data_IF_348315288637
#
_entry.id   IF_348315288637
#
_cell.length_a   1.000
_cell.length_b   1.000
_cell.length_c   1.000
_cell.angle_alpha   90.00
_cell.angle_beta   90.00
_cell.angle_gamma   90.00
#
_symmetry.space_group_name_H-M   'P 1'
#
loop_
_entity.id
_entity.type
_entity.pdbx_description
1 polymer ?
#
# COMPACT_ATOMS: atom_id res chain seq x y z
N UNK A 1 -15.12 41.20 6.78
CA UNK A 1 -14.01 40.64 6.31
C UNK A 1 -14.30 39.38 6.28
N UNK A 2 -14.30 38.85 5.00
CA UNK A 2 -14.82 37.58 4.73
C UNK A 2 -13.83 36.64 5.17
N UNK A 3 -14.06 35.28 5.79
CA UNK A 3 -13.12 34.44 6.60
C UNK A 3 -12.67 33.34 5.13
N UNK A 4 -11.00 33.60 5.63
CA UNK A 4 -10.53 32.51 4.97
C UNK A 4 -10.96 31.44 4.61
N UNK A 5 -11.04 30.25 3.55
CA UNK A 5 -11.33 29.06 3.36
C UNK A 5 -10.33 28.29 3.39
N UNK A 6 -10.21 27.49 4.13
CA UNK A 6 -9.39 25.97 4.19
C UNK A 6 -10.41 24.26 4.16
N UNK A 7 -9.73 23.83 3.28
CA UNK A 7 -9.70 21.89 3.39
C UNK A 7 -8.82 21.67 4.22
N UNK A 8 -9.89 21.02 4.92
CA UNK A 8 -9.12 19.59 5.85
C UNK A 8 -9.66 18.55 5.53
N UNK A 9 -8.20 17.53 5.56
CA UNK A 9 -8.27 16.18 5.18
C UNK A 9 -8.70 15.72 6.54
N UNK A 10 -10.53 15.05 6.26
CA UNK A 10 -11.16 14.81 8.07
C UNK A 10 -10.95 13.27 7.77
N UNK A 11 -10.83 12.24 8.94
CA UNK A 11 -10.86 11.09 9.17
C UNK A 11 -12.24 10.76 10.07
N UNK A 12 -12.99 11.27 11.05
CA UNK A 12 -13.66 11.64 12.04
C UNK A 12 -12.67 10.92 13.12
N UNK A 13 -11.89 10.86 13.58
CA UNK A 13 -10.83 10.36 14.52
C UNK A 13 -10.51 11.34 15.15
N UNK A 14 -10.19 11.36 16.57
CA UNK A 14 -9.77 12.18 17.83
C UNK A 14 -8.96 13.50 17.00
N UNK A 15 -7.92 13.24 15.99
CA UNK A 15 -7.30 14.24 15.68
C UNK A 15 -7.58 15.46 14.65
N UNK A 16 -8.34 14.45 13.60
CA UNK A 16 -9.09 15.46 13.22
C UNK A 16 -10.17 16.62 13.73
N UNK A 17 -10.75 15.70 14.30
CA UNK A 17 -12.09 16.45 15.14
C UNK A 17 -11.54 16.99 16.29
N UNK A 18 -10.72 17.26 16.50
CA UNK A 18 -9.88 18.46 17.55
C UNK A 18 -9.58 19.49 16.11
N UNK A 19 -9.03 19.45 14.92
CA UNK A 19 -8.57 20.12 13.91
C UNK A 19 -9.72 21.30 13.58
N UNK A 20 -11.22 20.39 13.46
CA UNK A 20 -11.98 21.77 13.30
C UNK A 20 -12.59 22.73 13.85
N UNK A 21 -12.75 22.40 15.40
CA UNK A 21 -12.99 23.48 15.90
C UNK A 21 -11.53 24.69 15.80
N UNK A 22 -10.31 24.13 15.96
CA UNK A 22 -9.20 24.72 16.54
C UNK A 22 -8.89 25.32 15.28
N UNK A 23 -9.11 25.02 13.86
CA UNK A 23 -8.89 26.11 12.65
C UNK A 23 -9.83 27.29 12.74
N UNK A 24 -10.94 26.84 13.26
CA UNK A 24 -12.53 27.92 13.06
C UNK A 24 -11.78 29.21 14.21
N UNK A 25 -11.25 28.64 15.49
CA UNK A 25 -11.18 29.96 15.89
C UNK A 25 -9.87 30.78 15.70
N UNK A 26 -9.04 29.82 14.57
CA UNK A 26 -7.91 30.89 14.08
C UNK A 26 -8.66 31.87 12.75
N UNK A 27 -9.93 31.63 12.79
CA UNK A 27 -10.54 32.60 11.55
C UNK A 27 -10.64 32.19 10.70
N UNK A 28 -10.60 30.59 10.25
CA UNK A 28 -11.22 30.13 8.91
C UNK A 28 -11.92 29.41 8.98
N UNK A 29 -12.81 29.28 7.35
CA UNK A 29 -14.24 28.90 7.32
C UNK A 29 -13.65 27.08 6.60
N UNK A 30 -13.96 26.46 7.50
CA UNK A 30 -13.29 24.80 7.39
C UNK A 30 -14.34 24.32 6.57
N UNK A 31 -13.05 23.83 5.53
CA UNK A 31 -14.15 22.85 4.54
C UNK A 31 -13.45 21.38 4.56
N UNK A 32 -14.24 20.54 4.95
CA UNK A 32 -13.60 19.19 5.02
C UNK A 32 -13.83 18.03 4.05
N UNK A 33 -13.15 16.53 4.33
CA UNK A 33 -12.94 16.24 3.03
C UNK A 33 -12.69 14.82 4.30
N UNK A 34 -13.69 13.46 3.87
CA UNK A 34 -13.01 12.47 3.68
C UNK A 34 -13.10 11.39 2.72
N UNK A 35 -11.97 11.12 2.27
CA UNK A 35 -11.55 10.20 1.45
C UNK A 35 -11.47 8.67 1.95
N UNK A 36 -12.88 7.65 1.41
CA UNK A 36 -13.01 6.59 1.78
C UNK A 36 -11.92 5.86 0.75
N UNK A 37 -11.02 5.06 1.28
CA UNK A 37 -10.21 3.96 0.30
C UNK A 37 -10.30 2.68 0.53
N UNK A 38 -11.70 2.47 0.67
CA UNK A 38 -12.11 1.20 0.74
C UNK A 38 -12.29 0.29 1.96
N UNK A 39 -12.23 0.94 2.89
CA UNK A 39 -12.33 0.16 4.10
C UNK A 39 -13.64 0.95 4.92
N UNK A 40 -14.24 1.78 4.49
CA UNK A 40 -15.49 2.38 5.13
C UNK A 40 -17.08 1.77 4.51
N UNK A 41 -17.39 2.07 5.19
CA UNK A 41 -19.28 1.54 5.10
C UNK A 41 -19.74 2.98 4.66
N UNK A 42 -20.82 2.62 3.67
CA UNK A 42 -21.98 3.76 3.81
C UNK A 42 -22.72 4.51 5.17
N UNK A 43 -22.57 3.47 6.49
CA UNK A 43 -22.71 4.13 7.40
C UNK A 43 -21.95 5.08 8.00
N UNK A 44 -20.72 4.49 8.11
CA UNK A 44 -19.80 4.67 8.91
C UNK A 44 -19.28 6.30 8.44
N UNK A 45 -19.45 6.13 6.74
CA UNK A 45 -19.17 7.67 6.08
C UNK A 45 -20.49 8.59 6.48
N UNK A 46 -22.03 8.52 6.25
CA UNK A 46 -22.82 9.46 7.30
C UNK A 46 -22.28 9.65 8.70
N UNK A 47 -22.01 9.12 9.40
CA UNK A 47 -21.56 9.18 10.95
C UNK A 47 -20.15 10.38 10.75
N UNK A 48 -19.62 10.07 9.60
CA UNK A 48 -18.28 11.07 9.39
C UNK A 48 -18.78 12.33 9.55
N UNK A 49 -19.41 12.51 8.40
CA UNK A 49 -20.35 13.15 7.75
C UNK A 49 -20.73 14.33 9.22
N UNK A 50 -21.53 13.43 9.92
CA UNK A 50 -22.36 14.34 10.85
C UNK A 50 -21.39 14.92 11.84
N UNK A 51 -20.38 14.08 12.43
CA UNK A 51 -19.05 14.66 13.04
C UNK A 51 -18.77 15.93 12.86
N UNK A 52 -18.21 16.08 11.47
CA UNK A 52 -17.64 17.01 10.79
C UNK A 52 -18.78 18.03 11.28
N UNK A 53 -19.89 18.18 10.71
CA UNK A 53 -20.77 19.15 10.74
C UNK A 53 -20.87 20.02 11.71
N UNK A 54 -21.08 18.96 12.89
CA UNK A 54 -21.45 18.93 14.55
C UNK A 54 -20.23 19.75 15.55
N UNK A 55 -18.75 19.35 14.47
CA UNK A 55 -17.81 20.23 14.84
C UNK A 55 -17.72 21.50 14.04
N UNK A 56 -18.38 22.05 13.34
CA UNK A 56 -18.22 23.46 13.03
C UNK A 56 -18.02 23.61 11.66
N UNK A 57 -17.63 22.28 10.79
CA UNK A 57 -17.22 22.58 9.54
C UNK A 57 -18.51 22.86 8.37
N UNK A 58 -18.33 23.89 7.73
CA UNK A 58 -19.07 24.32 6.84
C UNK A 58 -19.62 23.51 5.53
N UNK A 59 -18.91 22.86 5.56
CA UNK A 59 -18.97 21.71 4.39
C UNK A 59 -18.34 20.53 4.18
N UNK A 60 -18.93 19.20 4.11
CA UNK A 60 -18.51 18.18 4.15
C UNK A 60 -18.77 17.89 2.85
N UNK A 61 -17.21 16.59 2.57
CA UNK A 61 -17.56 15.91 1.17
C UNK A 61 -16.57 14.80 1.32
N UNK A 62 -17.50 13.38 1.23
CA UNK A 62 -16.95 12.11 1.18
C UNK A 62 -16.37 11.94 -0.33
N UNK A 63 -15.60 10.94 -0.43
CA UNK A 63 -15.42 10.48 -2.24
C UNK A 63 -14.26 9.29 -2.00
N UNK A 64 -15.34 8.35 -2.84
CA UNK A 64 -15.00 6.84 -2.58
C UNK A 64 -13.75 6.90 -3.84
N UNK A 65 -12.45 6.61 -3.47
CA UNK A 65 -11.34 6.29 -4.65
C UNK A 65 -10.95 5.04 -4.60
N UNK A 66 -11.71 3.95 -4.17
CA UNK A 66 -11.05 2.56 -4.53
C UNK A 66 -10.89 2.05 -5.98
N UNK A 67 -11.66 2.54 -6.80
CA UNK A 67 -10.96 2.63 -8.50
C UNK A 67 -9.64 3.30 -8.79
N UNK A 68 -9.56 4.93 -8.46
CA UNK A 68 -8.22 5.45 -8.52
C UNK A 68 -7.25 4.71 -7.91
N UNK A 69 -7.55 3.89 -6.72
CA UNK A 69 -6.34 2.94 -5.74
C UNK A 69 -5.96 2.48 -6.52
N UNK A 70 -6.73 1.43 -7.26
CA UNK A 70 -6.77 0.34 -7.90
C UNK A 70 -5.74 0.70 -9.26
N UNK A 71 -6.00 1.53 -9.62
CA UNK A 71 -5.28 2.54 -11.27
C UNK A 71 -4.05 2.55 -11.45
N UNK A 72 -4.29 3.41 -9.81
CA UNK A 72 -2.54 4.65 -9.16
C UNK A 72 -1.72 3.98 -8.77
N UNK A 73 -2.32 2.90 -8.06
CA UNK A 73 -1.41 2.47 -6.70
C UNK A 73 -1.25 0.94 -6.80
N UNK A 74 -2.21 0.29 -6.78
CA UNK A 74 -2.32 -1.10 -6.64
C UNK A 74 -1.85 -1.89 -7.89
N UNK A 75 -2.04 -1.10 -9.00
CA UNK A 75 -1.62 -2.10 -10.62
C UNK A 75 0.60 -1.59 -10.99
N UNK A 76 0.32 -1.11 -10.43
CA UNK A 76 2.29 -0.73 -9.94
C UNK A 76 3.01 -1.32 -8.82
N UNK A 77 2.34 -1.43 -8.12
CA UNK A 77 2.33 -2.11 -6.57
C UNK A 77 2.78 -3.72 -7.47
N UNK A 78 1.40 -4.28 -7.79
CA UNK A 78 1.74 -5.91 -8.19
C UNK A 78 2.68 -5.51 -9.56
N UNK A 79 2.80 -5.32 -10.35
CA UNK A 79 3.80 -5.12 -11.37
C UNK A 79 5.24 -4.72 -10.89
N UNK A 80 5.26 -4.29 -10.11
CA UNK A 80 6.80 -3.92 -8.86
C UNK A 80 7.28 -5.09 -8.76
N UNK A 81 5.93 -6.34 -8.04
CA UNK A 81 6.20 -7.17 -7.73
C UNK A 81 7.37 -7.41 -5.97
N UNK A 82 7.42 -6.07 -5.94
CA UNK A 82 8.82 -5.98 -4.65
C UNK A 82 7.92 -5.44 -3.07
N UNK A 83 8.73 -5.39 -2.13
CA UNK A 83 7.88 -4.97 -1.19
C UNK A 83 9.02 -4.17 0.10
N UNK A 84 8.70 -3.45 0.65
CA UNK A 84 9.68 -2.20 0.82
C UNK A 84 10.41 -3.43 2.43
N UNK A 85 11.84 -3.06 2.21
CA UNK A 85 12.62 -3.82 3.11
C UNK A 85 12.61 -5.41 2.49
N UNK A 86 11.85 -5.85 1.84
CA UNK A 86 11.70 -7.57 1.49
C UNK A 86 10.58 -7.81 1.83
N UNK A 87 9.38 -7.04 2.20
CA UNK A 87 8.15 -7.23 3.67
C UNK A 87 6.91 -6.52 3.64
N UNK A 88 7.20 -5.15 3.37
CA UNK A 88 6.18 -4.70 3.39
C UNK A 88 5.42 -3.89 2.11
N UNK A 89 4.25 -4.07 2.25
CA UNK A 89 3.51 -3.77 0.92
C UNK A 89 3.19 -2.55 0.37
N UNK A 90 3.65 -1.41 1.07
CA UNK A 90 3.09 0.21 1.06
C UNK A 90 2.22 0.17 0.95
N UNK A 91 1.04 -0.43 2.19
CA UNK A 91 -0.37 -0.22 2.56
C UNK A 91 -0.39 0.98 2.92
N UNK A 92 0.28 2.15 3.06
CA UNK A 92 0.53 3.55 3.72
C UNK A 92 0.33 4.15 2.59
N UNK A 93 0.26 3.96 0.97
CA UNK A 93 0.37 4.71 -0.01
C UNK A 93 -0.85 5.77 -0.39
N UNK A 94 -2.00 5.01 -0.12
CA UNK A 94 -3.57 5.68 -0.03
C UNK A 94 -3.12 6.84 0.52
N UNK A 95 -2.17 7.66 1.44
CA UNK A 95 -2.06 8.97 1.87
C UNK A 95 -1.94 10.09 0.29
N UNK A 96 -0.92 9.20 -0.82
CA UNK A 96 -0.86 9.75 -1.96
C UNK A 96 -2.23 10.95 -2.70
N UNK A 97 -2.97 9.71 -2.86
CA UNK A 97 -4.67 9.84 -2.88
C UNK A 97 -5.64 10.72 -2.23
N UNK A 98 -5.35 10.78 -1.11
CA UNK A 98 -5.92 11.18 -0.55
C UNK A 98 -5.76 12.52 -0.46
N UNK A 99 -4.40 12.95 -0.24
CA UNK A 99 -3.67 14.21 -0.72
C UNK A 99 -4.31 14.87 -1.76
N UNK A 100 -4.30 13.66 -3.13
CA UNK A 100 -4.53 14.72 -4.38
C UNK A 100 -5.80 14.96 -4.51
N UNK A 101 -6.69 14.14 -3.82
CA UNK A 101 -8.11 14.86 -3.50
C UNK A 101 -8.88 15.91 -2.51
N UNK A 102 -7.91 16.00 -1.76
CA UNK A 102 -7.75 17.05 -0.78
C UNK A 102 -7.19 18.37 -1.79
N UNK A 103 -6.36 18.46 -2.34
CA UNK A 103 -5.62 19.56 -3.20
C UNK A 103 -6.94 19.35 -3.80
N UNK A 104 -7.52 18.67 -4.91
CA UNK A 104 -8.31 18.90 -5.70
C UNK A 104 -9.62 20.12 -5.04
N UNK A 105 -9.93 19.75 -3.94
CA UNK A 105 -11.00 20.36 -3.39
C UNK A 105 -10.38 21.86 -3.24
N UNK A 106 -9.49 21.71 -2.59
CA UNK A 106 -8.35 23.17 -2.63
C UNK A 106 -8.83 23.95 -3.75
N UNK A 107 -8.50 23.83 -4.65
CA UNK A 107 -8.53 24.11 -6.50
C UNK A 107 -10.36 24.83 -6.53
N UNK A 108 -10.99 23.80 -6.22
CA UNK A 108 -12.61 24.13 -6.84
C UNK A 108 -12.99 25.16 -5.85
N UNK A 109 -12.38 25.47 -4.60
CA UNK A 109 -12.71 26.38 -3.60
C UNK A 109 -12.28 27.25 -3.58
N UNK A 110 -11.34 27.34 -4.91
CA UNK A 110 -9.97 28.75 -4.45
C UNK A 110 -9.19 28.97 -3.57
N UNK A 111 -9.13 28.26 -2.80
CA UNK A 111 -8.36 28.77 -1.79
C UNK A 111 -6.50 27.84 -1.76
N UNK A 112 -5.76 28.74 -1.06
CA UNK A 112 -4.40 28.15 -0.94
C UNK A 112 -4.12 27.62 0.22
N UNK A 113 -5.04 27.13 1.22
CA UNK A 113 -4.86 27.16 2.37
C UNK A 113 -5.27 25.44 2.81
N UNK A 114 -4.65 24.53 3.39
CA UNK A 114 -4.66 22.92 3.40
C UNK A 114 -4.24 22.41 5.05
N UNK A 115 -5.23 21.92 5.33
CA UNK A 115 -4.74 21.30 6.69
C UNK A 115 -4.97 19.55 6.62
N UNK A 116 -4.18 19.06 7.46
CA UNK A 116 -4.17 17.87 7.78
C UNK A 116 -3.91 17.52 9.50
N UNK A 117 -4.50 16.30 9.84
CA UNK A 117 -4.12 16.03 11.04
C UNK A 117 -2.75 15.23 11.69
N UNK A 118 -1.47 15.24 11.34
CA UNK A 118 -0.65 14.35 11.36
C UNK A 118 -0.18 14.98 12.05
N UNK A 119 0.16 13.96 13.13
CA UNK A 119 1.72 14.71 14.42
C UNK A 119 3.06 14.63 13.79
N UNK A 120 3.52 14.80 14.00
CA UNK A 120 5.22 15.31 13.98
C UNK A 120 6.29 13.91 14.57
N UNK A 121 5.12 12.59 14.75
CA UNK A 121 6.45 11.82 15.17
C UNK A 121 5.96 10.87 14.38
N UNK A 122 5.67 11.11 13.54
CA UNK A 122 5.36 9.33 12.52
C UNK A 122 5.87 9.85 10.53
N UNK A 123 5.63 8.89 10.28
CA UNK A 123 6.03 8.95 8.57
C UNK A 123 4.96 9.87 8.18
N UNK A 124 3.75 9.60 8.49
CA UNK A 124 2.66 10.20 7.96
C UNK A 124 2.49 11.47 7.21
N UNK A 125 3.31 12.14 8.66
CA UNK A 125 3.43 13.89 8.06
C UNK A 125 4.67 13.95 6.79
N UNK A 126 5.64 13.28 6.61
CA UNK A 126 6.29 13.33 5.64
C UNK A 126 5.17 13.14 4.00
N UNK A 127 4.60 12.19 4.21
CA UNK A 127 4.39 12.17 2.90
C UNK A 127 3.05 13.08 2.95
N UNK A 128 2.36 13.20 3.65
CA UNK A 128 1.52 14.54 3.52
C UNK A 128 2.10 16.02 2.77
N UNK A 129 2.95 16.11 3.69
CA UNK A 129 3.45 17.49 3.11
C UNK A 129 4.20 17.48 1.48
N UNK A 130 5.53 16.52 1.63
CA UNK A 130 6.15 16.44 0.44
C UNK A 130 5.12 16.32 -0.72
N UNK A 131 3.99 15.09 -0.63
CA UNK A 131 2.89 15.54 -1.60
C UNK A 131 2.37 16.68 -2.00
N UNK A 132 1.78 17.53 -0.61
CA UNK A 132 1.12 18.74 -1.25
C UNK A 132 2.00 20.01 -1.76
N UNK A 133 3.54 20.05 -1.51
CA UNK A 133 4.78 20.52 -2.29
C UNK A 133 4.25 20.43 -3.70
N UNK A 134 4.34 19.23 -3.43
CA UNK A 134 4.60 18.13 -5.61
C UNK A 134 2.90 19.00 -6.05
N UNK A 135 2.44 19.34 -5.41
CA UNK A 135 1.10 19.28 -6.33
C UNK A 135 0.42 20.94 -6.30
N UNK A 136 1.29 21.49 -5.61
CA UNK A 136 1.38 23.47 -5.74
C UNK A 136 1.70 23.94 -4.56
N UNK A 137 1.47 25.41 -5.03
CA UNK A 137 2.07 26.36 -3.51
C UNK A 137 0.79 26.39 -2.60
N UNK A 138 0.87 26.10 -1.91
CA UNK A 138 -0.15 25.88 -0.45
C UNK A 138 0.47 26.11 0.87
N UNK A 139 -0.50 26.45 1.24
CA UNK A 139 -0.12 27.18 2.37
C UNK A 139 -0.93 25.96 3.56
N UNK A 140 0.56 25.01 4.02
CA UNK A 140 -0.20 23.71 4.69
C UNK A 140 -0.09 24.12 6.50
N UNK A 141 -1.59 23.74 7.42
CA UNK A 141 -1.48 23.83 8.42
C UNK A 141 -1.60 22.83 9.35
N UNK A 142 -0.76 22.54 10.39
CA UNK A 142 -0.63 21.48 10.78
C UNK A 142 -1.27 21.42 12.11
N UNK A 143 -2.25 21.97 12.62
CA UNK A 143 -2.85 21.71 13.85
C UNK A 143 -2.22 21.09 15.59
N UNK A 144 -2.27 19.68 14.81
CA UNK A 144 -1.50 18.89 15.45
C UNK A 144 -0.25 18.59 16.33
N UNK A 145 1.09 19.42 14.85
CA UNK A 145 2.27 19.97 14.88
C UNK A 145 2.50 20.92 16.06
N UNK A 146 1.15 22.07 15.92
CA UNK A 146 1.54 23.13 16.79
C UNK A 146 1.16 22.83 18.05
N UNK A 147 0.15 22.20 18.68
CA UNK A 147 0.33 22.02 20.00
C UNK A 147 0.78 20.83 21.13
N UNK A 148 1.70 20.32 19.91
CA UNK A 148 2.76 19.15 20.50
C UNK A 148 4.10 20.12 21.21
N UNK A 149 4.24 21.08 20.45
CA UNK A 149 5.00 22.34 20.92
C UNK A 149 4.55 22.37 22.49
N UNK A 150 3.52 22.30 22.85
CA UNK A 150 3.07 23.11 24.32
C UNK A 150 2.51 22.46 25.08
N UNK A 151 2.23 20.84 24.86
CA UNK A 151 1.95 19.47 25.50
C UNK A 151 2.67 18.22 25.75
N UNK A 152 2.77 17.66 26.56
CA UNK A 152 3.55 16.29 26.60
C UNK A 152 2.62 14.98 26.45
N UNK A 153 1.29 15.36 26.58
CA UNK A 153 0.28 14.53 26.15
C UNK A 153 -0.91 15.40 24.91
N UNK A 154 -0.28 14.90 23.87
CA UNK A 154 -1.43 15.93 22.98
C UNK A 154 -2.97 15.21 22.79
N UNK A 155 -2.89 13.81 22.55
CA UNK A 155 -4.29 12.99 22.61
C UNK A 155 -4.91 13.85 24.06
N UNK A 156 -4.39 13.78 25.04
CA UNK A 156 -5.02 14.29 26.24
C UNK A 156 -5.90 15.73 26.31
N UNK A 157 -4.90 17.13 25.97
CA UNK A 157 -5.18 18.10 25.53
C UNK A 157 -6.35 18.03 24.30
N UNK A 158 -6.41 17.47 23.18
CA UNK A 158 -7.22 17.51 22.30
C UNK A 158 -8.57 16.79 23.03
N UNK A 159 -8.38 15.85 23.63
CA UNK A 159 -9.72 15.45 24.91
C UNK A 159 -10.87 16.62 25.52
N UNK A 160 -9.50 17.19 25.79
CA UNK A 160 -9.59 18.42 27.14
C UNK A 160 -10.42 19.53 26.15
N UNK A 161 -9.47 20.09 25.43
CA UNK A 161 -10.43 20.76 24.44
C UNK A 161 -11.36 21.04 23.37
N UNK A 162 -12.15 19.44 23.08
CA UNK A 162 -13.54 19.09 22.87
C UNK A 162 -14.54 19.09 23.43
N UNK A 163 -14.16 18.76 24.96
CA UNK A 163 -15.19 18.43 25.63
C UNK A 163 -15.07 20.41 26.43
N UNK A 164 -14.34 20.67 26.78
CA UNK A 164 -13.95 22.35 26.95
C UNK A 164 -15.36 23.17 26.64
N UNK A 165 -15.42 22.53 25.47
CA UNK A 165 -16.29 23.25 23.91
C UNK A 165 -17.32 22.62 24.12
N UNK A 166 -18.01 22.03 24.70
CA UNK A 166 -18.92 20.96 24.91
C UNK A 166 -19.33 19.76 23.38
N UNK A 167 -18.44 19.34 22.84
CA UNK A 167 -18.32 17.92 22.32
C UNK A 167 -18.07 16.50 22.56
N UNK A 168 -18.82 15.97 22.13
CA UNK A 168 -18.77 14.26 22.34
C UNK A 168 -17.48 14.00 22.01
N UNK A 169 -16.48 13.07 23.21
CA UNK A 169 -15.45 12.28 23.03
C UNK A 169 -15.68 11.12 23.75
N UNK A 170 -15.14 9.97 22.80
CA UNK A 170 -15.36 8.58 23.09
C UNK A 170 -14.59 8.57 24.32
N UNK A 171 -14.73 7.90 25.34
CA UNK A 171 -14.08 7.62 26.25
C UNK A 171 -13.30 6.08 26.22
N UNK A 172 -13.71 5.53 25.12
CA UNK A 172 -13.23 4.27 24.63
C UNK A 172 -11.95 4.26 23.80
N UNK A 173 -10.50 3.94 25.01
CA UNK A 173 -9.19 4.71 24.08
C UNK A 173 -8.85 2.86 23.82
N UNK A 174 -8.97 3.11 22.47
CA UNK A 174 -8.20 1.75 22.04
C UNK A 174 -7.01 1.54 21.61
N UNK A 175 -6.86 -0.23 22.07
CA UNK A 175 -5.50 -0.67 22.06
C UNK A 175 -4.79 -0.39 21.75
N UNK A 176 -5.48 0.17 20.38
CA UNK A 176 -4.30 -0.30 19.17
C UNK A 176 -4.94 0.76 18.19
N UNK A 177 -4.01 0.96 17.54
CA UNK A 177 -3.90 2.47 16.15
C UNK A 177 -4.28 1.29 15.07
N UNK A 178 -5.26 1.26 14.25
CA UNK A 178 -5.19 0.90 13.04
C UNK A 178 -5.72 1.56 11.79
N UNK A 179 -4.96 0.98 10.91
CA UNK A 179 -5.43 1.85 9.38
C UNK A 179 -5.60 0.57 8.75
N UNK A 180 -6.87 0.66 7.80
CA UNK A 180 -7.30 -0.21 7.00
C UNK A 180 -7.83 0.60 5.77
N UNK A 181 -7.09 0.13 4.59
CA UNK A 181 -7.92 0.42 3.22
C UNK A 181 -7.91 -0.67 2.23
N UNK A 182 -8.32 -0.73 0.86
CA UNK A 182 -8.37 -1.79 0.28
C UNK A 182 -7.32 -2.60 0.13
N UNK A 183 -5.97 -2.29 -0.12
CA UNK A 183 -5.29 -3.03 0.23
C UNK A 183 -4.89 -3.82 1.34
N UNK A 184 -5.18 -3.60 2.61
CA UNK A 184 -4.80 -4.59 3.83
C UNK A 184 -5.16 -3.84 4.62
N UNK A 185 -4.80 -4.39 6.27
CA UNK A 185 -4.32 -3.37 7.39
C UNK A 185 -3.34 -3.06 8.14
N UNK A 186 -3.17 -2.42 8.60
CA UNK A 186 -1.84 -2.10 9.62
C UNK A 186 -2.38 -1.78 10.85
N UNK A 187 -1.98 -2.47 12.29
CA UNK A 187 -2.03 -1.95 13.09
C UNK A 187 -0.74 -2.24 13.82
N UNK A 188 -0.84 -1.30 15.24
CA UNK A 188 0.67 -0.52 16.27
C UNK A 188 -0.15 -0.38 17.47
N UNK A 189 1.08 -0.19 18.34
CA UNK A 189 0.41 0.01 19.51
C UNK A 189 0.60 -1.13 20.51
N UNK A 190 -0.01 -0.98 22.22
CA UNK A 190 0.09 -1.83 22.91
C UNK A 190 1.45 -2.88 22.74
N UNK A 191 1.26 -4.05 23.14
CA UNK A 191 2.76 -5.59 22.84
C UNK A 191 3.21 -5.27 21.53
N UNK A 192 2.73 -4.43 20.84
CA UNK A 192 3.31 -4.22 19.11
C UNK A 192 4.17 -3.93 19.25
N UNK A 193 4.09 -2.67 20.20
CA UNK A 193 5.45 -2.03 19.94
C UNK A 193 6.25 -1.22 21.26
N UNK A 194 6.13 -2.98 22.51
CA UNK A 194 7.01 -3.08 23.33
C UNK A 194 7.60 -4.16 22.78
N UNK A 195 7.26 -4.62 21.43
CA UNK A 195 8.20 -5.62 21.06
C UNK A 195 7.99 -7.43 21.30
N UNK A 196 6.84 -7.71 22.07
CA UNK A 196 6.23 -8.67 21.81
C UNK A 196 5.68 -9.20 20.97
N UNK A 197 4.68 -10.42 21.30
CA UNK A 197 4.32 -11.11 20.36
C UNK A 197 2.45 -10.70 20.75
N UNK A 198 1.73 -10.30 19.14
CA UNK A 198 1.09 -9.67 19.37
C UNK A 198 -0.04 -10.73 19.77
N UNK A 199 -1.51 -10.73 20.09
CA UNK A 199 -2.73 -10.72 20.72
C UNK A 199 -3.34 -11.24 19.38
N UNK A 200 -4.11 -11.97 19.62
CA UNK A 200 -5.41 -12.77 18.39
C UNK A 200 -6.00 -11.43 18.07
N UNK A 201 -6.26 -10.53 19.18
CA UNK A 201 -7.21 -9.44 18.83
C UNK A 201 -6.97 -8.33 17.80
N UNK A 202 -5.29 -8.27 18.00
CA UNK A 202 -4.80 -7.59 16.77
C UNK A 202 -5.15 -7.47 15.61
N UNK A 203 -5.23 -9.12 15.08
CA UNK A 203 -5.98 -9.15 13.69
C UNK A 203 -7.45 -8.98 13.41
N UNK A 204 -7.49 -8.31 11.90
CA UNK A 204 -9.07 -7.69 11.80
C UNK A 204 -9.31 -8.37 10.85
N UNK A 205 -8.37 -8.74 9.54
CA UNK A 205 -8.61 -9.51 8.29
C UNK A 205 -8.40 -10.96 8.37
N UNK A 206 -7.57 -11.35 9.09
CA UNK A 206 -7.26 -12.48 8.95
C UNK A 206 -8.22 -13.47 10.11
N UNK A 207 -8.54 -14.65 9.72
CA UNK A 207 -9.14 -15.31 10.63
C UNK A 207 -7.81 -15.91 11.92
N UNK A 208 -7.99 -16.34 13.00
CA UNK A 208 -6.76 -16.94 13.70
C UNK A 208 -6.66 -18.38 13.64
N UNK A 209 -5.55 -18.85 13.58
CA UNK A 209 -4.42 -20.38 13.20
C UNK A 209 -5.77 -21.56 13.37
N UNK A 210 -6.59 -21.29 14.60
CA UNK A 210 -7.57 -22.38 14.91
C UNK A 210 -8.76 -22.21 14.09
N UNK A 211 -8.79 -21.37 13.15
CA UNK A 211 -10.47 -21.06 11.96
C UNK A 211 -9.85 -21.62 10.57
N UNK A 212 -8.74 -21.72 10.48
CA UNK A 212 -8.35 -21.80 9.27
C UNK A 212 -9.04 -23.05 8.32
N UNK A 213 -9.42 -23.34 7.30
CA UNK A 213 -10.10 -24.27 6.43
C UNK A 213 -8.94 -25.44 6.88
N UNK A 214 -9.64 -26.44 6.83
CA UNK A 214 -8.76 -27.68 6.66
C UNK A 214 -8.13 -28.50 5.20
N UNK A 215 -9.17 -28.21 4.34
CA UNK A 215 -8.48 -28.31 3.08
C UNK A 215 -8.22 -27.13 1.92
N UNK A 216 -6.93 -27.60 1.53
CA UNK A 216 -6.89 -27.15 0.34
C UNK A 216 -7.65 -26.22 -0.51
N UNK A 217 -7.47 -25.13 -1.37
CA UNK A 217 -8.76 -24.46 -1.87
C UNK A 217 -7.58 -23.85 -3.32
N UNK A 218 -7.95 -24.68 -4.38
CA UNK A 218 -7.69 -23.93 -5.71
C UNK A 218 -8.15 -22.93 -6.30
N UNK A 219 -7.47 -21.61 -6.92
CA UNK A 219 -8.47 -20.68 -7.12
C UNK A 219 -7.66 -20.12 -8.74
N UNK A 220 -8.58 -19.71 -9.68
CA UNK A 220 -7.61 -19.54 -11.08
C UNK A 220 -7.56 -17.82 -11.18
N UNK A 221 -6.73 -17.40 -11.25
CA UNK A 221 -6.64 -15.97 -11.61
C UNK A 221 -6.30 -15.40 -13.05
N UNK A 222 -6.78 -14.94 -13.75
CA UNK A 222 -6.66 -14.16 -15.10
C UNK A 222 -6.29 -13.26 -15.39
N UNK A 223 -4.97 -12.98 -15.88
CA UNK A 223 -4.62 -11.75 -16.27
C UNK A 223 -4.36 -11.49 -17.70
N UNK A 224 -4.39 -9.86 -17.83
CA UNK A 224 -4.60 -9.21 -19.33
C UNK A 224 -3.55 -8.39 -19.04
N UNK A 225 -2.55 -7.93 -19.84
CA UNK A 225 -1.34 -7.01 -19.51
C UNK A 225 -0.92 -7.08 -18.66
N UNK A 226 -0.78 -7.73 -17.64
CA UNK A 226 -0.51 -7.47 -15.94
C UNK A 226 -1.34 -7.19 -15.12
N UNK A 227 -2.58 -6.87 -15.20
CA UNK A 227 -3.73 -6.68 -14.51
C UNK A 227 -4.93 -7.91 -14.40
N UNK A 228 -4.82 -8.55 -13.05
CA UNK A 228 -5.85 -8.85 -12.59
C UNK A 228 -7.19 -8.65 -13.31
N UNK A 229 -8.05 -9.88 -14.28
CA UNK A 229 -9.12 -9.59 -14.59
C UNK A 229 -10.16 -10.91 -14.38
N UNK A 230 -10.09 -11.85 -13.50
CA UNK A 230 -11.29 -12.80 -13.59
C UNK A 230 -10.72 -13.65 -12.78
N UNK A 231 -11.72 -13.82 -11.70
CA UNK A 231 -11.21 -14.85 -10.89
C UNK A 231 -12.23 -16.22 -11.09
N UNK A 232 -11.53 -17.26 -11.26
CA UNK A 232 -12.48 -19.12 -11.61
C UNK A 232 -13.40 -18.39 -12.55
N UNK A 233 -12.64 -17.98 -13.90
CA UNK A 233 -13.34 -17.74 -14.73
C UNK A 233 -14.91 -16.25 -14.78
N UNK A 234 -14.72 -15.47 -13.75
CA UNK A 234 -15.49 -14.52 -13.76
C UNK A 234 -14.88 -13.13 -13.05
N UNK A 235 -15.37 -12.62 -14.36
CA UNK A 235 -15.14 -11.49 -14.15
C UNK A 235 -15.51 -10.64 -13.24
N UNK A 236 -14.32 -9.34 -12.88
CA UNK A 236 -14.29 -8.85 -11.67
C UNK A 236 -13.90 -7.53 -12.14
N UNK A 237 -14.40 -6.06 -11.54
CA UNK A 237 -13.82 -5.22 -11.16
C UNK A 237 -12.20 -4.89 -10.44
N UNK A 238 -11.07 -4.40 -10.84
CA UNK A 238 -10.12 -4.50 -9.79
C UNK A 238 -10.03 -4.46 -8.52
N UNK A 239 -11.07 -3.65 -7.97
CA UNK A 239 -11.58 -3.18 -6.27
C UNK A 239 -12.05 -4.02 -5.72
N UNK A 240 -12.97 -5.62 -6.96
CA UNK A 240 -14.34 -6.08 -6.06
C UNK A 240 -13.22 -7.80 -6.47
N UNK A 241 -12.35 -7.51 -7.19
CA UNK A 241 -11.23 -8.73 -6.80
C UNK A 241 -10.52 -8.90 -5.45
N UNK A 242 -10.02 -7.43 -5.46
CA UNK A 242 -8.94 -7.32 -4.60
C UNK A 242 -9.96 -7.79 -3.51
N UNK A 243 -11.04 -7.31 -3.12
CA UNK A 243 -12.04 -7.03 -1.73
C UNK A 243 -12.23 -8.77 -1.51
N UNK A 244 -12.40 -9.87 -2.86
CA UNK A 244 -12.53 -11.32 -3.19
C UNK A 244 -11.40 -11.77 -2.47
N UNK A 245 -10.54 -11.51 -2.42
CA UNK A 245 -9.07 -11.85 -2.63
C UNK A 245 -8.73 -11.74 -0.82
N UNK A 246 -9.11 -10.23 -0.66
CA UNK A 246 -8.34 -10.15 0.88
C UNK A 246 -9.48 -11.49 2.01
N UNK A 247 -10.93 -11.77 1.29
CA UNK A 247 -11.73 -12.53 2.00
C UNK A 247 -11.20 -13.41 2.55
N UNK A 248 -10.86 -14.20 1.07
CA UNK A 248 -10.65 -16.01 0.46
C UNK A 248 -9.50 -15.90 1.36
N UNK A 249 -8.50 -14.85 1.00
CA UNK A 249 -6.88 -15.28 1.64
C UNK A 249 -6.85 -14.83 2.97
N UNK A 250 -7.57 -13.74 3.50
CA UNK A 250 -7.76 -14.05 4.88
C UNK A 250 -8.43 -15.07 5.74
N UNK A 251 -8.99 -15.70 5.50
CA UNK A 251 -10.21 -16.95 5.42
C UNK A 251 -9.14 -18.16 6.21
N UNK A 252 -8.06 -18.24 5.45
CA UNK A 252 -6.59 -18.95 5.85
C UNK A 252 -5.51 -18.27 5.95
N UNK A 253 -5.62 -17.05 6.47
CA UNK A 253 -4.33 -16.35 6.98
C UNK A 253 -3.35 -16.19 6.30
N UNK A 254 -3.44 -16.01 4.93
CA UNK A 254 -2.68 -15.27 4.18
C UNK A 254 -2.24 -14.11 3.96
N UNK A 255 -0.66 -13.33 3.88
CA UNK A 255 -0.66 -12.19 4.37
C UNK A 255 -0.48 -11.41 5.73
N UNK A 256 -0.35 -12.38 6.90
CA UNK A 256 -0.44 -12.17 7.82
C UNK A 256 1.47 -11.56 8.54
N UNK A 257 2.12 -10.69 8.59
CA UNK A 257 2.87 -10.27 8.48
C UNK A 257 3.09 -9.56 10.09
N UNK A 258 4.52 -9.57 10.90
CA UNK A 258 4.93 -8.68 11.67
C UNK A 258 6.31 -7.84 11.06
N UNK A 259 6.46 -6.86 10.88
CA UNK A 259 6.97 -6.18 10.32
C UNK A 259 7.80 -5.19 10.98
N UNK A 260 9.25 -5.18 11.29
CA UNK A 260 9.73 -4.42 12.15
C UNK A 260 10.89 -3.27 10.60
N UNK A 261 10.52 -2.25 10.35
CA UNK A 261 11.23 -1.35 9.54
C UNK A 261 11.73 -0.12 9.95
N UNK A 262 12.71 0.25 8.58
CA UNK A 262 13.50 1.37 8.61
C UNK A 262 12.28 2.79 8.50
N UNK A 263 12.10 3.35 9.54
CA UNK A 263 11.16 4.50 9.43
C UNK A 263 11.57 5.82 8.48
N UNK A 264 10.98 6.35 7.59
CA UNK A 264 11.61 7.60 7.25
C UNK A 264 11.72 8.95 8.52
N UNK A 265 11.64 8.66 9.10
CA UNK A 265 12.00 9.84 10.59
C UNK A 265 13.40 9.18 11.19
N UNK A 266 13.61 8.24 10.68
CA UNK A 266 15.08 7.36 11.06
C UNK A 266 15.05 6.74 12.25
N UNK A 267 13.52 6.25 13.31
CA UNK A 267 14.22 5.39 14.08
C UNK A 267 13.13 3.43 13.61
N UNK A 268 13.41 2.85 14.29
CA UNK A 268 13.00 1.64 14.36
C UNK A 268 11.69 1.49 14.83
N UNK A 269 10.63 1.26 13.57
CA UNK A 269 9.54 1.02 13.83
C UNK A 269 8.64 -0.29 13.76
N UNK A 270 7.58 -0.34 14.56
CA UNK A 270 7.14 -2.57 14.30
C UNK A 270 5.70 -2.08 14.50
N UNK A 271 5.37 -2.54 13.19
CA UNK A 271 3.55 -2.78 13.07
C UNK A 271 3.30 -4.55 12.77
N UNK A 272 1.75 -4.90 13.11
CA UNK A 272 1.51 -5.83 12.29
C UNK A 272 0.86 -5.29 11.05
N UNK A 273 1.01 -6.24 10.07
CA UNK A 273 -0.04 -5.89 9.04
C UNK A 273 -0.56 -7.45 8.17
N UNK A 274 -1.65 -7.18 7.64
CA UNK A 274 -2.44 -8.18 7.29
C UNK A 274 -2.68 -7.57 5.47
N UNK A 275 -2.14 -8.54 4.28
CA UNK A 275 -2.31 -8.03 3.25
C UNK A 275 -3.06 -9.53 2.12
N UNK A 276 -3.87 -10.08 2.38
CA UNK A 276 -4.11 -11.27 2.13
C UNK A 276 -4.39 -11.36 0.54
N UNK A 277 -4.90 -10.04 -0.36
CA UNK A 277 -5.39 -10.43 -2.19
C UNK A 277 -3.93 -9.48 -2.18
N UNK A 278 -3.18 -8.23 -2.34
CA UNK A 278 -2.09 -8.19 -2.23
C UNK A 278 -0.75 -9.50 -2.61
N UNK A 279 -0.70 -10.33 -1.55
CA UNK A 279 0.21 -11.27 -1.22
C UNK A 279 -0.06 -12.16 -2.38
N UNK A 280 -1.53 -12.82 -2.78
CA UNK A 280 -1.87 -13.67 -3.03
C UNK A 280 -2.08 -12.92 -4.92
N UNK A 281 -2.30 -12.10 -5.60
CA UNK A 281 -1.69 -10.85 -6.64
C UNK A 281 -0.43 -10.97 -7.26
N UNK A 282 0.49 -10.38 -5.83
CA UNK A 282 2.03 -10.55 -6.03
C UNK A 282 2.46 -12.02 -6.56
N UNK A 283 2.31 -12.77 -5.83
CA UNK A 283 2.80 -14.40 -6.07
C UNK A 283 2.34 -14.55 -7.49
N UNK A 284 0.98 -14.81 -7.64
CA UNK A 284 0.48 -15.03 -9.16
C UNK A 284 0.79 -14.14 -10.10
N UNK A 285 1.07 -13.03 -9.98
CA UNK A 285 1.64 -12.15 -10.98
C UNK A 285 3.15 -12.36 -11.37
N UNK A 286 3.56 -12.64 -10.09
CA UNK A 286 5.43 -13.07 -10.85
C UNK A 286 5.28 -14.16 -11.24
N UNK A 287 4.57 -15.42 -10.72
CA UNK A 287 4.58 -16.78 -11.55
C UNK A 287 4.52 -16.39 -13.02
N UNK A 288 3.49 -15.51 -13.58
CA UNK A 288 3.26 -14.99 -14.38
C UNK A 288 4.58 -14.57 -15.25
N UNK A 289 5.02 -13.73 -14.91
CA UNK A 289 6.31 -12.77 -15.56
C UNK A 289 7.29 -13.65 -15.77
N UNK A 290 7.52 -14.77 -14.96
CA UNK A 290 9.03 -15.39 -15.14
C UNK A 290 9.04 -16.79 -16.51
N UNK A 291 7.98 -16.68 -16.75
CA UNK A 291 7.76 -17.87 -17.92
C UNK A 291 7.56 -16.62 -19.23
N UNK A 292 7.58 -15.62 -19.36
CA UNK A 292 7.10 -14.56 -20.39
C UNK A 292 8.13 -14.13 -20.91
N UNK A 293 9.12 -13.26 -19.54
CA UNK A 293 10.03 -12.21 -20.00
C UNK A 293 11.26 -13.42 -20.29
N UNK A 294 12.33 -12.67 -20.89
CA UNK A 294 13.54 -12.85 -20.93
C UNK A 294 14.37 -13.04 -19.73
N UNK A 295 15.65 -13.60 -19.96
CA UNK A 295 16.41 -13.83 -18.86
C UNK A 295 16.76 -12.28 -18.13
N UNK A 296 17.13 -11.20 -19.08
CA UNK A 296 17.39 -9.92 -19.20
C UNK A 296 16.65 -8.91 -18.42
N UNK A 297 15.12 -9.04 -18.85
CA UNK A 297 14.06 -8.56 -17.99
C UNK A 297 13.91 -9.14 -16.94
N UNK A 298 14.33 -10.81 -16.14
CA UNK A 298 13.74 -11.23 -15.37
C UNK A 298 14.95 -10.99 -14.36
N UNK A 299 16.16 -10.76 -14.90
CA UNK A 299 17.26 -9.95 -13.68
C UNK A 299 16.90 -8.44 -13.79
N UNK A 300 16.87 -7.67 -14.58
CA UNK A 300 16.54 -5.93 -14.10
C UNK A 300 15.47 -5.32 -13.97
N UNK A 301 14.09 -6.07 -13.44
CA UNK A 301 13.11 -5.45 -13.38
C UNK A 301 13.41 -5.31 -11.43
N UNK A 302 13.52 -5.88 -11.01
CA UNK A 302 13.65 -6.35 -9.57
C UNK A 302 14.35 -5.11 -8.88
N UNK A 303 15.79 -4.54 -9.75
CA UNK A 303 15.60 -3.03 -9.10
C UNK A 303 14.55 -1.96 -9.85
N UNK A 304 14.46 -2.49 -10.47
CA UNK A 304 13.09 -0.93 -10.45
C UNK A 304 11.70 -1.14 -9.86
N UNK A 305 11.33 -2.48 -9.69
CA UNK A 305 10.43 -2.38 -8.56
C UNK A 305 10.72 -1.97 -7.23
N UNK A 306 12.10 -2.06 -6.60
CA UNK A 306 12.39 -2.07 -5.38
C UNK A 306 12.27 -0.71 -5.24
N UNK A 307 13.03 0.69 -6.17
CA UNK A 307 13.29 1.39 -6.18
C UNK A 307 11.97 2.61 -5.94
N UNK A 308 10.84 1.62 -6.67
CA UNK A 308 9.62 2.23 -6.95
C UNK A 308 9.09 2.19 -5.60
N UNK A 309 9.17 0.83 -4.76
CA UNK A 309 8.21 0.81 -3.61
C UNK A 309 9.14 1.50 -2.33
N UNK A 310 10.36 1.86 -2.36
CA UNK A 310 11.10 2.82 -1.75
C UNK A 310 10.87 3.99 -1.78
N UNK A 311 10.71 4.94 -3.16
CA UNK A 311 10.55 6.17 -3.28
C UNK A 311 8.48 6.14 -2.50
N UNK A 312 7.57 5.08 -2.67
CA UNK A 312 6.11 5.17 -2.84
C UNK A 312 6.02 4.67 -1.02
N UNK A 313 6.59 4.70 -0.41
CA UNK A 313 7.45 4.46 0.92
C UNK A 313 7.60 5.72 1.90
N UNK A 314 8.72 6.18 0.94
CA UNK A 314 9.69 7.79 1.64
C UNK A 314 8.75 8.86 1.40
N UNK A 315 7.59 8.83 0.64
CA UNK A 315 6.95 10.68 0.69
C UNK A 315 6.83 10.80 -1.31
N UNK A 316 7.65 9.84 -1.65
CA UNK A 316 7.99 10.65 -3.13
C UNK A 316 7.52 10.11 -4.20
N UNK A 317 6.11 10.10 -4.03
CA UNK A 317 4.93 9.03 -5.21
C UNK A 317 4.91 10.31 -6.46
N UNK A 318 4.87 11.64 -6.03
CA UNK A 318 4.50 12.06 -7.14
C UNK A 318 6.12 12.65 -7.64
N UNK A 319 7.17 12.42 -7.21
CA UNK A 319 8.07 12.77 -7.85
C UNK A 319 8.12 12.12 -9.46
N UNK A 320 9.24 12.80 -10.35
CA UNK A 320 8.84 12.53 -11.56
C UNK A 320 9.46 10.88 -11.93
N UNK A 321 10.78 10.73 -11.45
CA UNK A 321 11.15 9.42 -10.90
C UNK A 321 10.47 8.28 -10.42
N UNK A 322 9.31 8.44 -10.02
CA UNK A 322 8.37 7.45 -9.73
C UNK A 322 7.46 7.01 -10.85
N UNK A 323 6.53 8.00 -11.22
CA UNK A 323 6.43 8.05 -12.77
C UNK A 323 7.17 7.03 -13.53
N UNK A 324 8.51 7.54 -14.37
CA UNK A 324 8.88 6.79 -14.79
C UNK A 324 9.76 5.26 -14.94
N UNK A 325 9.68 5.24 -13.42
CA UNK A 325 9.48 3.82 -12.86
C UNK A 325 8.33 3.03 -13.55
N UNK A 326 7.23 3.59 -12.86
CA UNK A 326 5.89 3.00 -13.65
C UNK A 326 5.64 2.79 -14.80
N UNK A 327 5.94 3.90 -15.84
CA UNK A 327 6.19 4.06 -17.17
C UNK A 327 6.94 2.58 -17.96
N UNK A 328 8.03 2.18 -17.06
CA UNK A 328 8.92 0.87 -17.65
C UNK A 328 8.20 0.15 -16.95
N UNK A 329 7.87 -0.29 -16.13
CA UNK A 329 6.96 -1.43 -15.27
C UNK A 329 5.42 -1.79 -16.30
N UNK A 330 5.20 -0.76 -16.37
CA UNK A 330 3.85 -0.80 -17.28
C UNK A 330 4.12 -1.50 -18.76
N UNK A 331 5.12 -0.63 -19.50
CA UNK A 331 5.50 -1.10 -20.78
C UNK A 331 6.09 -3.01 -21.12
N UNK A 332 6.65 -3.37 -20.04
CA UNK A 332 7.06 -4.57 -19.76
C UNK A 332 5.96 -5.70 -19.60
N UNK A 333 4.69 -4.84 -19.42
CA UNK A 333 3.87 -5.84 -18.83
C UNK A 333 2.17 -6.53 -20.38
N UNK A 334 3.18 -6.30 -21.13
CA UNK A 334 2.22 -6.16 -22.54
C UNK A 334 2.09 -7.78 -23.25
N UNK A 335 3.58 -8.51 -22.39
CA UNK A 335 3.44 -9.88 -22.70
C UNK A 335 2.64 -10.66 -21.61
N UNK A 336 2.23 -10.31 -20.36
CA UNK A 336 1.89 -10.75 -18.83
C UNK A 336 0.50 -10.67 -19.04
N UNK A 337 0.26 -11.85 -20.35
CA UNK A 337 -1.31 -12.27 -20.39
C UNK A 337 -1.35 -13.69 -20.41
N UNK A 338 -2.06 -14.35 -19.80
CA UNK A 338 -2.63 -15.79 -19.26
C UNK A 338 -3.19 -15.96 -17.87
N UNK A 339 -3.13 -17.63 -17.14
CA UNK A 339 -4.01 -17.94 -16.14
C UNK A 339 -2.75 -18.47 -15.25
N UNK A 340 -3.25 -18.30 -14.27
CA UNK A 340 -2.54 -18.68 -13.01
C UNK A 340 -3.16 -19.38 -11.95
N UNK A 341 -3.01 -20.82 -11.66
CA UNK A 341 -3.59 -21.46 -10.50
C UNK A 341 -2.98 -21.06 -9.36
N UNK A 342 -3.47 -20.73 -8.49
CA UNK A 342 -2.90 -20.21 -7.13
C UNK A 342 -3.77 -21.84 -6.19
N UNK A 343 -2.96 -21.96 -5.10
CA UNK A 343 -3.42 -23.15 -4.23
C UNK A 343 -2.89 -22.46 -2.44
N UNK A 344 -4.53 -22.20 -2.14
CA UNK A 344 -4.31 -22.08 -1.09
C UNK A 344 -4.35 -23.04 0.21
N UNK A 345 -3.46 -22.72 0.85
CA UNK A 345 -3.13 -23.94 2.43
C UNK A 345 -3.37 -22.88 3.50
N UNK A 346 -3.78 -23.53 5.23
CA UNK A 346 -3.17 -22.73 6.03
C UNK A 346 -1.79 -21.66 6.23
N UNK A 347 -2.30 -20.45 6.05
CA UNK A 347 -1.10 -19.76 6.44
C UNK A 347 -0.39 -18.93 4.96
N UNK A 348 -0.28 -19.77 3.46
CA UNK A 348 0.40 -20.06 2.21
C UNK A 348 -0.71 -19.55 1.54
N UNK A 349 -0.35 -18.86 0.34
CA UNK A 349 -0.69 -19.21 -0.80
C UNK A 349 0.52 -19.28 -1.78
N UNK A 350 0.45 -20.11 -2.72
CA UNK A 350 1.27 -20.96 -4.06
C UNK A 350 1.05 -21.10 -4.75
N UNK A 351 1.19 -20.44 -5.99
CA UNK A 351 1.32 -20.54 -7.82
C UNK A 351 2.04 -21.88 -7.92
N UNK A 352 0.86 -22.60 -8.27
CA UNK A 352 0.98 -23.79 -8.78
C UNK A 352 1.05 -24.26 -10.14
N UNK A 353 0.48 -23.33 -10.97
CA UNK A 353 0.23 -23.87 -12.54
C UNK A 353 0.21 -22.32 -13.08
N UNK A 354 0.97 -22.01 -14.48
CA UNK A 354 0.83 -21.36 -15.19
C UNK A 354 0.42 -21.59 -16.57
N UNK A 355 -0.25 -20.95 -17.23
CA UNK A 355 -0.50 -20.78 -18.43
C UNK A 355 -1.10 -19.84 -19.46
N UNK A 356 -0.14 -19.83 -20.21
CA UNK A 356 0.23 -18.28 -21.22
C UNK A 356 0.35 -18.95 -23.04
N UNK A 357 0.04 -18.37 -23.76
CA UNK A 357 0.58 -18.28 -25.05
C UNK A 357 1.89 -17.71 -25.47
N UNK A 358 2.30 -17.21 -24.50
CA UNK A 358 3.54 -16.31 -24.42
C UNK A 358 5.02 -16.95 -23.78
N UNK A 359 4.44 -18.48 -23.33
CA UNK A 359 5.52 -18.84 -22.84
C UNK A 359 6.93 -19.04 -23.13
N UNK A 360 8.08 -18.92 -22.83
CA UNK A 360 9.56 -18.67 -23.34
C UNK A 360 10.16 -20.18 -23.47
N UNK A 361 9.02 -21.00 -23.68
CA UNK A 361 9.62 -22.53 -23.58
C UNK A 361 9.38 -23.46 -24.80
N UNK A 362 10.95 -23.62 -24.96
CA UNK A 362 10.81 -24.67 -26.49
C UNK A 362 10.49 -26.02 -26.03
N UNK A 363 9.89 -26.69 -27.22
CA UNK A 363 9.41 -27.90 -27.18
C UNK A 363 10.64 -29.25 -27.35
N UNK A 364 11.48 -28.87 -27.85
CA UNK A 364 13.05 -29.53 -28.33
C UNK A 364 14.24 -29.50 -27.17
N UNK A 365 13.88 -28.35 -26.01
CA UNK A 365 14.95 -28.26 -25.06
C UNK A 365 14.08 -28.49 -23.47
N UNK A 366 14.65 -29.14 -23.07
CA UNK A 366 13.76 -29.77 -21.93
C UNK A 366 15.33 -29.73 -20.44
N UNK A 367 15.36 -29.12 -19.29
CA UNK A 367 15.85 -28.85 -18.96
C UNK A 367 16.64 -29.97 -18.31
N UNK A 368 17.82 -30.60 -18.34
CA UNK A 368 18.86 -31.15 -18.09
C UNK A 368 18.37 -32.71 -18.59
N UNK A 369 17.16 -32.42 -19.18
CA UNK A 369 16.79 -33.90 -20.18
C UNK A 369 17.27 -34.15 -21.77
N UNK A 370 16.49 -32.96 -22.76
CA UNK A 370 16.89 -32.42 -23.86
C UNK A 370 16.93 -31.36 -24.38
N UNK A 371 17.85 -31.82 -25.11
CA UNK A 371 18.66 -30.34 -25.96
C UNK A 371 18.77 -29.95 -27.44
N UNK A 372 18.44 -29.05 -28.13
CA UNK A 372 18.56 -28.67 -29.62
C UNK A 372 19.90 -28.10 -29.42
N UNK A 373 21.15 -27.71 -28.99
CA UNK A 373 22.13 -27.69 -28.71
C UNK A 373 23.17 -29.31 -29.03
N UNK A 374 24.34 -29.57 -29.31
CA UNK A 374 25.44 -30.36 -29.68
C UNK A 374 26.38 -30.10 -28.27
N UNK A 375 26.93 -30.95 -28.09
CA UNK A 375 28.03 -30.98 -26.60
C UNK A 375 29.34 -30.74 -26.97
N UNK A 376 29.51 -30.23 -28.53
CA UNK A 376 30.52 -29.48 -28.56
C UNK A 376 30.31 -28.25 -28.48
N UNK A 377 29.03 -27.51 -29.27
CA UNK A 377 28.50 -26.23 -28.78
C UNK A 377 28.72 -25.82 -27.09
N UNK A 378 28.28 -26.72 -26.36
CA UNK A 378 28.27 -26.63 -25.05
C UNK A 378 29.77 -26.45 -24.33
N UNK A 379 30.50 -27.20 -24.55
CA UNK A 379 31.70 -27.21 -24.75
C UNK A 379 32.66 -25.81 -24.81
N UNK A 380 31.93 -25.31 -26.41
CA UNK A 380 33.14 -24.32 -26.58
C UNK A 380 32.11 -23.06 -25.53
N UNK A 381 30.75 -22.88 -25.62
CA UNK A 381 29.96 -22.05 -24.52
C UNK A 381 31.14 -21.67 -23.50
N UNK A 382 31.23 -22.85 -22.54
CA UNK A 382 31.71 -22.48 -21.64
C UNK A 382 33.00 -22.12 -21.29
N UNK A 383 33.83 -22.88 -21.65
CA UNK A 383 35.04 -22.32 -22.19
C UNK A 383 35.19 -21.10 -22.12
N UNK A 384 34.18 -20.74 -23.30
CA UNK A 384 34.41 -18.81 -23.22
C UNK A 384 33.80 -18.19 -22.26
N UNK A 385 32.59 -18.02 -21.72
CA UNK A 385 31.74 -17.86 -20.34
C UNK A 385 33.16 -17.83 -19.81
N UNK A 386 33.62 -18.89 -19.30
CA UNK A 386 34.66 -19.39 -17.84
C UNK A 386 36.08 -18.74 -18.19
N UNK A 387 36.31 -18.05 -19.15
CA UNK A 387 37.48 -17.65 -20.06
C UNK A 387 38.78 -16.82 -18.63
N UNK A 388 37.77 -15.72 -18.10
CA UNK A 388 38.24 -14.36 -17.05
C UNK A 388 38.23 -15.29 -15.98
N UNK A 389 37.68 -15.84 -15.40
CA UNK A 389 37.66 -16.49 -14.35
C UNK A 389 38.97 -17.49 -13.97
N UNK A 390 39.12 -18.41 -15.35
CA UNK A 390 39.93 -19.26 -15.84
C UNK A 390 41.47 -18.65 -15.30
N UNK A 391 41.45 -17.81 -15.97
CA UNK A 391 42.81 -17.00 -16.41
C UNK A 391 43.15 -15.76 -15.06
N UNK A 392 42.29 -15.67 -14.30
CA UNK A 392 42.32 -15.11 -12.99
C UNK A 392 43.15 -16.00 -11.93
N UNK A 393 42.30 -17.11 -12.02
CA UNK A 393 42.86 -18.74 -11.06
C UNK A 393 44.35 -19.05 -11.31
N UNK A 394 44.61 -18.80 -13.10
CA UNK A 394 45.82 -19.26 -12.93
C UNK A 394 47.05 -18.26 -12.56
N UNK A 395 46.84 -16.83 -13.15
CA UNK A 395 47.83 -15.77 -12.98
C UNK A 395 48.03 -15.87 -11.41
N UNK A 396 47.21 -16.22 -10.40
CA UNK A 396 46.91 -15.95 -8.87
C UNK A 396 47.34 -17.43 -8.11
N UNK A 397 47.74 -18.12 -9.00
CA UNK A 397 47.70 -19.32 -8.26
C UNK A 397 49.12 -19.56 -7.65
N UNK A 398 49.43 -19.50 -6.66
CA UNK A 398 50.56 -19.36 -5.11
C UNK A 398 51.35 -20.75 -5.40
#
# INVERSE_FOLDING_TARGET
REMKKIVLAFSGGLDTSFCVPYLIEQGFEVHTIFINTGGTSPEEQKKITKRAIELGAKKHVNKNIDKPLWKEIIKPLIWSGSLYQDRYPALCSDRYLIVKETVALCKKLKTKNIAHGCTGMGNDQVRFDLSIQALGNFKTITPIREIQNTTKDVREYEKEYLIKRGYKVSSLSSKYSVNENIMGATVSGSEIDEWNQPSDQSYILCKKPSQYPKKDKKIIIDFIKGEAKKINGKPLNGPDLLRHLNSLGGSYGVGREIFTGDTIIGIKGRILFEAPGITILQKAHKALEEIVFTDKQNHFKPSIGKRWVELVYSGFYFDPLTKNLENFLEDIQSSVTGTVEINLTAGRADAVGVDTKKKLVKKDAVYAQSASWSSDESTGFIKLLGQSTATWAEVNKK
#
